data_IF_548021709368
#
_entry.id   IF_548021709368
#
_cell.length_a   1.000
_cell.length_b   1.000
_cell.length_c   1.000
_cell.angle_alpha   90.00
_cell.angle_beta   90.00
_cell.angle_gamma   90.00
#
_symmetry.space_group_name_H-M   'P 1'
#
loop_
_entity.id
_entity.type
_entity.pdbx_description
1 polymer ?
#
# COMPACT_ATOMS: atom_id res chain seq x y z
N UNK A 1 6.56 -11.14 5.83
CA UNK A 1 6.46 -10.65 4.76
C UNK A 1 7.96 -9.29 5.26
N UNK A 2 8.76 -9.19 4.85
CA UNK A 2 10.02 -8.19 4.86
C UNK A 2 10.15 -7.09 3.94
N UNK A 3 10.76 -6.09 4.49
CA UNK A 3 11.01 -4.62 3.51
C UNK A 3 11.29 -5.44 1.73
N UNK A 4 11.69 -6.57 2.29
CA UNK A 4 12.88 -6.64 0.68
C UNK A 4 11.85 -7.72 -0.21
N UNK A 5 10.54 -8.45 0.79
CA UNK A 5 9.61 -8.50 -0.40
C UNK A 5 8.78 -7.35 -1.20
N UNK A 6 8.32 -6.64 -0.43
CA UNK A 6 7.64 -5.26 -0.60
C UNK A 6 8.57 -4.22 -1.73
N UNK A 7 9.51 -4.55 -1.75
CA UNK A 7 10.67 -4.10 -2.78
C UNK A 7 10.67 -4.78 -4.20
N UNK A 8 10.47 -6.38 -3.85
CA UNK A 8 10.81 -6.96 -4.85
C UNK A 8 9.22 -7.16 -5.42
N UNK A 9 8.00 -6.68 -4.56
CA UNK A 9 6.80 -6.69 -5.63
C UNK A 9 6.81 -5.29 -6.88
N UNK A 10 7.10 -4.21 -5.93
CA UNK A 10 7.49 -3.15 -6.47
C UNK A 10 8.27 -2.65 -8.31
N UNK A 11 9.44 -4.02 -7.83
CA UNK A 11 10.18 -4.09 -9.27
C UNK A 11 9.35 -4.03 -10.78
N UNK A 12 8.12 -4.95 -10.57
CA UNK A 12 7.32 -5.13 -11.97
C UNK A 12 6.69 -4.23 -12.23
N UNK A 13 6.05 -2.95 -11.63
CA UNK A 13 5.65 -1.56 -11.68
C UNK A 13 6.73 -0.87 -12.65
N UNK A 14 7.79 -1.05 -11.73
CA UNK A 14 9.15 -1.01 -11.85
C UNK A 14 9.24 -0.94 -13.86
N UNK A 15 9.79 -2.00 -13.77
CA UNK A 15 10.30 -2.79 -15.33
C UNK A 15 8.81 -2.19 -16.21
N UNK A 16 7.64 -2.36 -15.89
CA UNK A 16 6.64 -1.60 -16.87
C UNK A 16 6.54 -0.05 -16.72
N UNK A 17 7.50 0.55 -16.25
CA UNK A 17 7.49 2.08 -16.33
C UNK A 17 6.03 2.69 -16.07
N UNK A 18 5.59 2.03 -14.55
CA UNK A 18 4.54 2.15 -14.29
C UNK A 18 4.93 4.09 -13.31
N UNK A 19 4.44 5.01 -13.04
CA UNK A 19 4.61 6.36 -13.01
C UNK A 19 4.53 6.54 -11.65
N UNK A 20 4.88 5.42 -10.93
CA UNK A 20 5.03 5.85 -9.73
C UNK A 20 5.86 6.61 -8.87
N UNK A 21 5.85 7.39 -7.66
CA UNK A 21 7.18 7.82 -6.92
C UNK A 21 7.73 7.21 -6.26
N UNK A 22 8.81 5.96 -6.76
CA UNK A 22 9.82 5.28 -5.81
C UNK A 22 10.15 5.53 -4.20
N UNK A 23 10.73 6.86 -4.74
CA UNK A 23 11.06 7.65 -3.47
C UNK A 23 9.90 7.63 -2.38
N UNK A 24 8.99 7.84 -1.92
CA UNK A 24 7.99 8.15 -1.46
C UNK A 24 7.45 6.40 -1.25
N UNK A 25 7.35 5.76 -2.17
CA UNK A 25 6.91 4.50 -2.28
C UNK A 25 7.37 3.49 -0.98
N UNK A 26 8.81 3.60 -1.08
CA UNK A 26 9.81 3.00 0.66
C UNK A 26 9.75 3.38 1.67
N UNK A 27 9.07 4.52 2.28
CA UNK A 27 8.94 5.15 3.08
C UNK A 27 7.94 4.34 3.79
N UNK A 28 8.13 3.46 5.18
CA UNK A 28 7.32 3.58 5.98
C UNK A 28 6.32 4.85 6.45
N UNK A 29 5.28 5.17 6.76
CA UNK A 29 4.64 6.21 7.49
C UNK A 29 4.10 5.92 8.78
N UNK A 30 4.45 4.62 9.40
CA UNK A 30 3.87 4.11 10.60
C UNK A 30 5.13 3.99 11.28
N UNK A 31 5.43 4.38 12.27
CA UNK A 31 6.28 4.17 13.18
C UNK A 31 6.24 3.17 13.93
N UNK A 32 5.50 2.22 14.54
CA UNK A 32 5.39 1.17 15.43
C UNK A 32 4.77 0.11 14.33
N UNK A 33 5.10 -1.10 14.58
CA UNK A 33 4.57 -2.11 13.86
C UNK A 33 3.68 -3.23 14.64
N UNK A 34 2.92 -2.59 15.37
CA UNK A 34 2.37 -3.15 16.03
C UNK A 34 0.76 -2.61 16.79
N UNK A 35 0.33 -1.94 15.72
CA UNK A 35 -0.79 -1.24 15.71
C UNK A 35 -2.21 -1.99 15.68
N UNK A 36 -3.57 -2.27 16.40
CA UNK A 36 -4.61 -2.84 16.03
C UNK A 36 -5.45 -1.61 15.06
N UNK A 37 -6.37 -2.25 14.55
CA UNK A 37 -7.84 -1.42 13.53
C UNK A 37 -7.59 -0.26 14.31
N UNK A 38 -8.08 -0.07 15.32
CA UNK A 38 -8.27 1.75 15.79
C UNK A 38 -7.55 2.29 15.70
N UNK A 39 -6.25 1.92 16.08
CA UNK A 39 -4.98 2.91 16.45
C UNK A 39 -4.50 3.15 14.83
N UNK A 40 -4.77 2.32 13.70
CA UNK A 40 -4.85 2.45 12.14
C UNK A 40 -5.85 3.01 11.60
N UNK A 41 -7.03 2.92 11.79
CA UNK A 41 -7.69 3.70 11.29
C UNK A 41 -7.86 5.27 12.17
N UNK A 42 -7.52 5.59 13.01
CA UNK A 42 -6.92 6.94 13.49
C UNK A 42 -5.46 7.67 12.83
N UNK A 43 -4.49 7.07 12.95
CA UNK A 43 -3.84 6.80 12.00
C UNK A 43 -4.07 7.57 10.67
N UNK A 44 -4.61 6.84 10.17
CA UNK A 44 -5.46 7.36 8.23
C UNK A 44 -5.85 7.81 8.31
N UNK A 45 -6.87 8.59 9.85
CA UNK A 45 -8.01 9.91 9.51
C UNK A 45 -6.33 11.35 9.37
N UNK A 46 -5.37 11.12 9.71
CA UNK A 46 -4.02 12.14 9.65
C UNK A 46 -3.54 11.79 8.46
N UNK A 47 -3.68 11.25 7.46
CA UNK A 47 -3.42 10.71 6.24
C UNK A 47 -3.74 12.08 5.00
N UNK A 48 -3.24 12.56 4.39
CA UNK A 48 -3.38 13.57 2.91
C UNK A 48 -4.00 12.60 2.22
N UNK A 49 -4.76 13.34 1.26
CA UNK A 49 -5.26 12.63 0.27
C UNK A 49 -4.60 11.29 -0.85
N UNK A 50 -4.80 10.13 -1.26
CA UNK A 50 -4.15 9.60 -1.69
C UNK A 50 -4.61 7.93 -1.36
N UNK A 51 -3.26 6.93 -2.05
CA UNK A 51 -3.58 5.56 -1.82
C UNK A 51 -2.93 4.93 -1.13
N UNK A 52 -3.03 4.01 -0.01
CA UNK A 52 -1.76 3.51 0.74
C UNK A 52 -1.94 2.08 0.74
N UNK A 53 -0.41 1.40 0.67
CA UNK A 53 -0.95 0.31 0.76
C UNK A 53 -0.08 -0.49 1.97
N UNK A 54 -1.08 -1.02 2.78
CA UNK A 54 -0.89 -1.57 4.23
C UNK A 54 -0.35 -2.95 4.20
N UNK A 55 0.55 -3.48 5.16
CA UNK A 55 0.30 -4.60 5.41
C UNK A 55 0.49 -4.78 7.07
N UNK A 56 -0.65 -5.69 6.80
CA UNK A 56 -1.05 -6.35 8.65
C UNK A 56 -1.67 -7.08 8.90
N UNK A 57 -1.69 -7.90 9.77
CA UNK A 57 -1.63 -9.26 10.50
C UNK A 57 -2.18 -9.75 11.22
N UNK A 58 -2.57 -10.93 11.63
CA UNK A 58 -2.87 -11.79 13.00
C UNK A 58 -1.61 -13.19 12.82
N UNK A 59 -1.05 -13.20 13.89
CA UNK A 59 -0.05 -14.35 14.22
C UNK A 59 1.26 -14.74 13.46
N UNK A 60 1.54 -13.86 12.47
CA UNK A 60 2.79 -14.26 11.67
C UNK A 60 1.90 -14.43 10.19
N UNK A 61 0.70 -14.63 9.90
CA UNK A 61 0.34 -14.29 8.60
C UNK A 61 -0.21 -13.04 8.29
N UNK A 62 0.72 -12.32 6.99
CA UNK A 62 1.07 -10.93 6.62
C UNK A 62 -0.28 -11.03 5.64
N UNK A 63 -0.78 -9.98 5.90
CA UNK A 63 -2.36 -9.52 4.42
C UNK A 63 -2.14 -8.26 4.04
N UNK A 64 -2.43 -8.20 2.83
CA UNK A 64 -2.20 -6.79 2.35
C UNK A 64 -3.49 -6.10 1.32
N UNK A 65 -3.58 -5.16 1.77
CA UNK A 65 -4.44 -4.06 1.05
C UNK A 65 -4.19 -2.84 0.69
N UNK A 66 -4.86 -2.02 0.23
CA UNK A 66 -5.71 -0.47 0.05
C UNK A 66 -5.92 0.38 1.01
N UNK A 67 -5.66 1.15 1.31
CA UNK A 67 -6.62 1.82 1.83
C UNK A 67 -6.59 3.22 1.13
N UNK A 68 -8.11 3.91 0.71
CA UNK A 68 -7.84 5.42 0.19
C UNK A 68 -7.95 6.12 1.21
N UNK A 69 -7.51 6.83 1.29
CA UNK A 69 -7.80 8.62 2.23
C UNK A 69 -8.29 9.55 1.19
N UNK A 70 -9.59 9.97 1.79
CA UNK A 70 -9.87 11.09 0.93
C UNK A 70 -9.41 12.63 1.68
N UNK A 71 -8.57 12.62 2.38
CA UNK A 71 -7.92 13.49 3.54
C UNK A 71 -8.36 13.24 4.93
N UNK A 72 -8.15 14.18 5.65
CA UNK A 72 -8.17 14.81 7.20
C UNK A 72 -9.87 14.60 7.77
N UNK A 73 -9.77 13.31 8.46
CA UNK A 73 -11.25 13.52 9.47
C UNK A 73 -12.28 12.97 7.30
N UNK A 74 -11.81 12.93 6.65
CA UNK A 74 -12.97 11.73 5.46
C UNK A 74 -13.31 10.39 5.64
N UNK A 75 -14.34 9.64 5.06
CA UNK A 75 -14.06 8.54 5.18
C UNK A 75 -13.04 7.53 4.14
N UNK A 76 -12.65 6.71 5.20
CA UNK A 76 -11.52 5.48 4.96
C UNK A 76 -12.07 4.30 4.28
N UNK A 77 -11.86 3.80 2.82
CA UNK A 77 -12.33 2.85 2.57
C UNK A 77 -10.73 2.00 2.40
N UNK A 78 -11.09 0.35 2.37
CA UNK A 78 -10.30 -0.48 2.08
C UNK A 78 -10.83 -1.03 1.07
N UNK A 79 -9.55 -1.41 0.33
CA UNK A 79 -9.82 -2.04 -1.26
C UNK A 79 -8.77 -3.67 -0.83
N UNK A 80 -9.61 -4.68 -0.41
CA UNK A 80 -9.25 -5.69 0.59
C UNK A 80 -9.58 -7.03 -0.15
N UNK A 81 -10.66 -6.82 -1.12
CA UNK A 81 -11.13 -8.41 -1.59
C UNK A 81 -11.52 -8.46 -3.15
N UNK A 82 -11.14 -9.37 -3.56
CA UNK A 82 -11.45 -9.75 -5.03
C UNK A 82 -12.74 -10.70 -5.49
N UNK A 83 -13.32 -9.82 -6.26
CA UNK A 83 -14.72 -10.73 -6.41
C UNK A 83 -14.77 -10.48 -8.29
N UNK A 84 -14.64 -11.60 -8.94
CA UNK A 84 -14.60 -10.98 -10.40
C UNK A 84 -15.76 -10.87 -10.75
N UNK A 85 -17.08 -11.14 -10.38
CA UNK A 85 -18.07 -10.82 -11.32
C UNK A 85 -18.77 -9.38 -10.92
N UNK A 86 -17.52 -8.51 -9.97
CA UNK A 86 -17.54 -6.95 -10.30
C UNK A 86 -16.90 -6.22 -11.37
N UNK A 87 -17.59 -5.31 -11.78
CA UNK A 87 -16.83 -3.86 -12.44
C UNK A 87 -16.40 -2.43 -11.78
N UNK A 88 -15.45 -2.14 -10.96
CA UNK A 88 -14.03 -2.63 -10.74
C UNK A 88 -14.39 -3.96 -9.71
N UNK A 89 -13.53 -5.05 -10.21
CA UNK A 89 -13.74 -5.98 -9.17
C UNK A 89 -12.93 -6.42 -8.05
N UNK A 90 -12.71 -5.14 -7.39
CA UNK A 90 -12.42 -4.65 -5.97
C UNK A 90 -13.62 -4.64 -5.06
N UNK A 91 -13.32 -4.97 -4.19
CA UNK A 91 -14.87 -4.62 -3.18
C UNK A 91 -14.12 -3.70 -2.27
N UNK A 92 -14.94 -2.48 -2.13
CA UNK A 92 -14.20 -1.47 -1.30
C UNK A 92 -15.44 -1.64 -0.04
N UNK A 93 -15.04 -1.73 0.45
CA UNK A 93 -15.08 -1.65 2.43
C UNK A 93 -14.66 -0.19 3.45
N UNK A 94 -15.42 -0.47 4.27
CA UNK A 94 -15.00 0.67 5.31
C UNK A 94 -14.21 0.40 6.07
N UNK A 95 -12.83 1.16 6.09
CA UNK A 95 -11.89 0.54 6.78
C UNK A 95 -11.66 -0.65 8.60
N UNK A 96 -12.66 0.11 9.10
CA UNK A 96 -13.07 -0.01 10.38
C UNK A 96 -13.52 -1.53 10.33
N UNK A 97 -13.80 -1.97 9.39
CA UNK A 97 -14.76 -3.40 9.28
C UNK A 97 -13.53 -4.62 9.42
N UNK A 98 -12.30 -4.10 9.07
CA UNK A 98 -11.28 -4.96 8.69
C UNK A 98 -10.79 -5.47 10.67
N UNK A 99 -12.03 -6.11 10.94
CA UNK A 99 -11.67 -6.40 12.61
C UNK A 99 -10.69 -7.62 12.75
N UNK A 100 -10.18 -8.10 11.84
CA UNK A 100 -8.75 -9.27 11.65
C UNK A 100 -7.85 -8.50 12.42
N UNK A 101 -7.58 -7.20 12.24
CA UNK A 101 -6.40 -6.87 11.80
C UNK A 101 -5.62 -6.07 13.60
N UNK A 102 -4.90 -7.28 13.46
CA UNK A 102 -4.19 -7.20 14.86
C UNK A 102 -2.93 -6.87 15.00
N UNK A 103 -1.89 -6.36 13.84
CA UNK A 103 -0.79 -5.90 13.65
C UNK A 103 -0.31 -4.99 12.35
N UNK A 104 -0.54 -3.72 12.46
CA UNK A 104 -0.21 -3.31 11.05
C UNK A 104 1.17 -3.57 11.05
N UNK A 105 2.56 -4.27 10.47
CA UNK A 105 3.40 -4.22 9.71
C UNK A 105 4.36 -3.13 9.21
N UNK A 106 3.83 -2.17 8.51
CA UNK A 106 3.83 -1.74 7.05
C UNK A 106 3.08 -0.54 6.74
N UNK A 107 2.73 0.66 6.31
CA UNK A 107 2.29 1.55 5.22
C UNK A 107 3.01 2.16 4.75
N UNK A 108 2.59 2.59 3.22
CA UNK A 108 3.18 3.93 2.17
C UNK A 108 1.99 4.34 1.72
N UNK A 109 2.73 5.45 1.39
CA UNK A 109 1.58 6.16 0.25
C UNK A 109 2.24 5.46 -1.44
N UNK A 110 1.35 5.45 -1.98
CA UNK A 110 1.22 5.21 -3.44
C UNK A 110 0.92 6.59 -4.30
N UNK A 111 1.61 7.30 -4.34
CA UNK A 111 1.94 8.48 -5.28
C UNK A 111 2.34 8.07 -6.71
N UNK A 112 1.58 8.80 -7.81
CA UNK A 112 2.25 8.86 -9.29
C UNK A 112 2.86 9.68 -8.96
N UNK A 113 4.20 9.74 -10.18
CA UNK A 113 5.21 10.98 -10.05
C UNK A 113 4.85 11.13 -12.01
N UNK A 114 4.23 12.33 -12.18
CA UNK A 114 4.39 12.11 -13.46
C UNK A 114 5.49 13.13 -13.96
N UNK A 115 5.34 12.20 -15.67
CA UNK A 115 6.47 12.31 -16.20
C UNK A 115 8.09 11.17 -15.94
N UNK A 116 7.61 10.79 -14.81
CA UNK A 116 8.41 9.81 -14.44
C UNK A 116 8.89 8.97 -15.11
N UNK A 117 10.67 8.79 -15.88
CA UNK A 117 10.68 7.90 -16.89
C UNK A 117 11.27 6.80 -15.81
N UNK A 118 11.35 5.65 -16.14
CA UNK A 118 11.87 4.72 -15.01
C UNK A 118 13.40 4.45 -15.79
N UNK A 119 14.59 4.73 -14.95
CA UNK A 119 15.61 4.72 -15.09
C UNK A 119 16.25 2.72 -15.24
N UNK A 120 16.00 2.41 -16.09
CA UNK A 120 16.57 1.45 -16.94
C UNK A 120 18.05 1.57 -17.80
N UNK A 121 18.39 1.23 -16.43
CA UNK A 121 20.57 1.42 -17.13
C UNK A 121 20.42 -0.04 -17.95
N UNK A 122 20.75 0.79 -19.19
CA UNK A 122 21.05 -0.58 -20.30
C UNK A 122 22.17 -1.38 -19.92
N UNK A 123 21.71 -2.24 -19.07
CA UNK A 123 22.39 -3.69 -18.90
C UNK A 123 23.02 -4.05 -20.12
N UNK A 124 24.13 -3.21 -20.50
CA UNK A 124 24.99 -4.12 -21.56
C UNK A 124 25.26 -5.65 -21.18
N UNK A 125 25.05 -6.56 -22.06
CA UNK A 125 24.87 -7.40 -21.71
C UNK A 125 26.98 -7.60 -22.31
N UNK A 126 27.71 -7.77 -21.24
CA UNK A 126 29.24 -8.75 -22.26
C UNK A 126 28.40 -9.74 -22.52
N UNK A 127 29.08 -9.57 -24.13
CA UNK A 127 29.38 -10.49 -24.82
C UNK A 127 30.24 -11.45 -24.35
#
# INVERSE_FOLDING_TARGET
MTREDVTAFFKLPQRQSVPLDYDRLMVNLHSSSSANIETLHDFCKTLVPGAYIVSAGEDGLGHRFVVISHGPGKRLIALDSFDSKRDPPMVVIPLRYQQWIRHVKWICCVALKPGYQCRHGKRNSKT
#
